data_IF_425530316818
#
_entry.id   IF_425530316818
#
_cell.length_a   1.000
_cell.length_b   1.000
_cell.length_c   1.000
_cell.angle_alpha   90.00
_cell.angle_beta   90.00
_cell.angle_gamma   90.00
#
_symmetry.space_group_name_H-M   'P 1'
#
loop_
_entity.id
_entity.type
_entity.pdbx_description
1 polymer ?
#
# COMPACT_ATOMS: atom_id res chain seq x y z
N UNK A 1 19.69 7.41 1.95
CA UNK A 1 19.91 6.73 0.91
C UNK A 1 20.09 7.67 -0.41
N UNK A 2 21.11 7.26 -0.91
CA UNK A 2 21.09 7.69 -2.35
C UNK A 2 20.43 7.37 -3.71
N UNK A 3 19.96 7.71 -4.44
CA UNK A 3 18.70 6.87 -6.05
C UNK A 3 19.39 5.37 -6.11
N UNK A 4 21.01 5.56 -6.64
CA UNK A 4 21.55 4.39 -6.63
C UNK A 4 20.79 3.38 -5.84
N UNK A 5 21.62 3.62 -4.42
CA UNK A 5 21.03 2.36 -3.75
C UNK A 5 19.96 2.48 -3.29
N UNK A 6 19.20 3.12 -3.25
CA UNK A 6 17.55 2.66 -3.62
C UNK A 6 17.18 1.94 -4.82
N UNK A 7 17.77 2.49 -6.22
CA UNK A 7 17.63 1.67 -7.23
C UNK A 7 17.66 0.10 -6.85
N UNK A 8 19.36 -0.17 -6.49
CA UNK A 8 19.78 -1.15 -5.71
C UNK A 8 18.68 -2.23 -4.75
N UNK A 9 18.58 -1.48 -4.15
CA UNK A 9 17.48 -2.03 -3.19
C UNK A 9 15.96 -2.57 -3.85
N UNK A 10 15.42 -1.59 -4.69
CA UNK A 10 14.53 -1.88 -5.71
C UNK A 10 14.50 -3.37 -6.75
N UNK A 11 16.04 -3.32 -7.04
CA UNK A 11 16.43 -4.18 -7.57
C UNK A 11 16.31 -6.03 -7.25
N UNK A 12 16.47 -5.67 -5.61
CA UNK A 12 16.88 -6.90 -4.46
C UNK A 12 15.32 -7.40 -4.83
N UNK A 13 14.56 -6.41 -4.34
CA UNK A 13 13.20 -6.78 -3.74
C UNK A 13 12.52 -7.21 -4.94
N UNK A 14 12.76 -6.47 -6.17
CA UNK A 14 11.37 -7.29 -7.36
C UNK A 14 12.39 -9.02 -7.62
N UNK A 15 13.40 -9.08 -7.33
CA UNK A 15 13.63 -11.00 -7.11
C UNK A 15 13.44 -11.50 -5.78
N UNK A 16 12.45 -11.27 -4.96
CA UNK A 16 11.52 -11.48 -3.74
C UNK A 16 10.35 -11.75 -3.94
N UNK A 17 9.87 -11.33 -2.59
CA UNK A 17 8.35 -11.66 -2.40
C UNK A 17 7.11 -10.29 -3.15
N UNK A 18 8.38 -9.32 -3.22
CA UNK A 18 8.21 -7.91 -3.86
C UNK A 18 7.66 -8.01 -5.55
N UNK A 19 8.37 -8.86 -6.20
CA UNK A 19 8.67 -8.79 -7.44
C UNK A 19 7.00 -8.73 -8.77
N UNK A 20 7.29 -7.42 -9.01
CA UNK A 20 6.02 -6.54 -10.04
C UNK A 20 6.40 -5.57 -10.26
N UNK A 21 5.78 -5.33 -11.77
CA UNK A 21 6.12 -4.42 -12.97
C UNK A 21 6.20 -3.09 -12.04
N UNK A 22 5.29 -2.33 -11.18
CA UNK A 22 5.21 -1.65 -10.39
C UNK A 22 7.19 -1.26 -9.61
N UNK A 23 7.53 -2.52 -8.88
CA UNK A 23 8.89 -2.72 -8.56
C UNK A 23 10.08 -2.41 -9.35
N UNK A 24 10.15 -2.99 -10.50
CA UNK A 24 10.93 -2.76 -11.23
C UNK A 24 10.71 -1.41 -12.46
N UNK A 25 9.59 -0.85 -12.48
CA UNK A 25 9.01 0.29 -13.35
C UNK A 25 10.45 1.95 -11.89
N UNK A 26 9.81 1.28 -10.73
CA UNK A 26 10.42 1.79 -9.58
C UNK A 26 12.01 2.03 -9.57
N UNK A 27 12.33 1.00 -10.03
CA UNK A 27 13.88 0.63 -10.27
C UNK A 27 14.53 1.62 -11.20
N UNK A 28 13.76 1.55 -12.13
CA UNK A 28 14.13 2.16 -13.89
C UNK A 28 14.34 3.61 -13.60
N UNK A 29 13.29 4.10 -13.04
CA UNK A 29 13.04 5.46 -13.11
C UNK A 29 14.01 6.27 -11.81
N UNK A 30 14.62 5.31 -10.96
CA UNK A 30 15.49 5.60 -10.01
C UNK A 30 16.70 5.73 -10.07
N UNK A 31 17.30 4.77 -11.68
CA UNK A 31 18.63 4.79 -12.35
C UNK A 31 18.75 6.00 -13.51
N UNK A 32 17.25 6.46 -13.78
CA UNK A 32 17.12 7.32 -15.09
C UNK A 32 17.83 8.60 -15.02
N UNK A 33 18.59 9.01 -15.73
CA UNK A 33 19.15 10.02 -15.81
C UNK A 33 19.54 10.73 -17.08
N UNK A 34 19.11 11.98 -17.14
CA UNK A 34 18.99 13.03 -18.88
C UNK A 34 20.87 13.71 -18.59
N UNK A 35 20.70 14.57 -19.83
CA UNK A 35 21.90 15.32 -19.37
C UNK A 35 21.79 16.62 -18.38
N UNK A 36 21.26 16.75 -17.13
CA UNK A 36 21.27 17.15 -16.08
C UNK A 36 21.16 16.45 -14.84
N UNK A 37 21.63 14.97 -14.78
CA UNK A 37 21.38 14.29 -13.76
C UNK A 37 20.04 13.42 -13.57
N UNK A 38 19.96 12.84 -12.79
CA UNK A 38 19.03 11.82 -12.43
C UNK A 38 17.65 13.27 -12.48
N UNK A 39 16.52 12.10 -12.84
CA UNK A 39 15.23 13.14 -14.11
C UNK A 39 14.42 13.43 -12.12
N UNK A 40 14.35 12.01 -11.75
CA UNK A 40 12.77 11.76 -10.58
C UNK A 40 13.11 13.53 -9.66
N UNK A 41 14.02 13.82 -9.01
CA UNK A 41 14.36 14.79 -8.22
C UNK A 41 13.94 16.26 -8.43
N UNK A 42 13.98 16.23 -10.13
CA UNK A 42 13.44 17.55 -10.65
C UNK A 42 11.87 17.40 -11.00
N UNK A 43 11.17 16.28 -10.95
CA UNK A 43 9.62 16.30 -11.35
C UNK A 43 8.94 16.85 -10.26
N UNK A 44 8.12 17.47 -10.39
CA UNK A 44 6.78 18.25 -10.10
C UNK A 44 6.44 17.04 -9.64
N UNK A 45 6.25 17.26 -7.69
CA UNK A 45 5.36 16.50 -6.79
C UNK A 45 4.19 16.61 -6.78
N UNK A 46 3.23 16.86 -7.82
CA UNK A 46 2.35 17.20 -7.98
C UNK A 46 1.36 16.01 -8.73
N UNK A 47 1.04 14.78 -8.16
CA UNK A 47 0.36 13.32 -8.56
C UNK A 47 -0.86 13.90 -9.62
N UNK A 48 -1.33 13.68 -10.99
CA UNK A 48 -2.19 13.51 -11.31
C UNK A 48 -2.98 12.78 -11.17
N UNK A 49 -4.00 12.77 -11.53
CA UNK A 49 -5.36 11.50 -11.52
C UNK A 49 -6.36 11.36 -12.57
N UNK A 50 -6.86 10.37 -13.29
CA UNK A 50 -8.44 10.78 -14.59
C UNK A 50 -9.44 9.97 -13.91
N UNK A 51 -9.42 9.68 -12.43
CA UNK A 51 -11.17 9.15 -11.93
C UNK A 51 -11.05 8.10 -11.12
N UNK A 52 -10.68 7.30 -11.84
CA UNK A 52 -10.93 6.29 -11.57
C UNK A 52 -10.27 5.64 -9.99
N UNK A 53 -9.47 5.86 -9.44
CA UNK A 53 -8.89 5.75 -8.23
C UNK A 53 -9.91 6.53 -7.18
N UNK A 54 -10.87 7.53 -7.64
CA UNK A 54 -11.45 8.36 -7.09
C UNK A 54 -12.98 7.40 -6.83
N UNK A 55 -13.35 7.00 -7.90
CA UNK A 55 -14.52 5.93 -8.54
C UNK A 55 -14.42 4.40 -7.63
N UNK A 56 -13.48 3.89 -6.81
CA UNK A 56 -13.08 3.14 -6.44
C UNK A 56 -13.41 3.30 -5.23
N UNK A 57 -12.50 4.89 -4.61
CA UNK A 57 -13.14 5.32 -3.29
C UNK A 57 -14.45 5.29 -2.77
N UNK A 58 -15.23 6.02 -3.89
CA UNK A 58 -16.70 6.65 -3.55
C UNK A 58 -17.31 5.00 -3.43
N UNK A 59 -17.55 4.30 -4.34
CA UNK A 59 -17.66 2.69 -4.61
C UNK A 59 -17.64 2.30 -3.32
N UNK A 60 -16.65 2.34 -2.04
CA UNK A 60 -16.55 1.48 -1.30
C UNK A 60 -17.10 2.66 -0.36
N UNK A 61 -17.39 3.84 -0.31
CA UNK A 61 -18.12 4.36 0.70
C UNK A 61 -19.85 4.01 0.53
N UNK A 62 -20.43 3.95 -0.47
CA UNK A 62 -21.22 3.63 -1.21
C UNK A 62 -22.05 2.06 -1.04
N UNK A 63 -20.90 1.40 -1.00
CA UNK A 63 -21.10 -0.44 -0.42
C UNK A 63 -21.08 -0.61 0.69
N UNK A 64 -20.75 0.79 1.83
CA UNK A 64 -20.12 0.43 3.04
C UNK A 64 -18.88 -0.51 3.54
N UNK A 65 -18.02 -0.26 2.78
CA UNK A 65 -16.75 -1.18 2.81
C UNK A 65 -15.09 -0.17 2.78
N UNK A 66 -14.73 -0.86 3.93
CA UNK A 66 -13.55 0.11 4.60
C UNK A 66 -12.53 0.18 3.59
N UNK A 67 -12.46 0.36 2.28
CA UNK A 67 -11.13 0.43 1.72
C UNK A 67 -10.23 1.60 1.72
N UNK A 68 -9.87 1.33 2.90
CA UNK A 68 -8.72 2.44 3.49
C UNK A 68 -7.93 3.05 2.79
N UNK A 69 -6.87 2.18 2.32
CA UNK A 69 -5.66 2.21 1.80
C UNK A 69 -5.93 3.10 0.32
N UNK A 70 -6.54 2.66 -0.49
CA UNK A 70 -6.81 3.28 -1.74
C UNK A 70 -7.22 4.62 -1.71
N UNK A 71 -7.99 5.02 -0.72
CA UNK A 71 -8.51 6.02 -0.19
C UNK A 71 -7.56 7.12 0.28
N UNK A 72 -6.58 6.95 1.38
CA UNK A 72 -5.36 7.82 1.36
C UNK A 72 -4.14 7.47 0.16
N UNK A 73 -4.77 6.85 -0.63
CA UNK A 73 -4.01 7.04 -2.01
C UNK A 73 -4.28 8.16 -3.02
N UNK A 74 -5.66 7.91 -2.91
CA UNK A 74 -6.37 9.63 -3.77
C UNK A 74 -6.32 10.34 -3.30
N UNK A 75 -6.53 10.31 -1.58
CA UNK A 75 -6.28 11.78 -0.94
C UNK A 75 -4.88 12.40 -0.82
N UNK A 76 -4.05 11.58 -0.76
CA UNK A 76 -2.22 11.85 -1.01
C UNK A 76 -2.02 12.46 -2.21
N UNK A 77 -2.72 12.15 -3.64
CA UNK A 77 -2.51 12.68 -4.67
C UNK A 77 -3.52 14.20 -4.39
N UNK A 78 -4.53 14.24 -4.03
CA UNK A 78 -5.17 15.33 -3.93
C UNK A 78 -4.02 16.49 -2.97
N UNK A 79 -3.30 15.80 -1.19
CA UNK A 79 -2.79 16.88 -0.77
C UNK A 79 -1.26 17.07 -1.35
N UNK A 80 -0.61 16.37 -2.70
CA UNK A 80 0.20 16.52 -3.42
C UNK A 80 0.23 17.90 -4.52
N UNK A 81 -1.05 17.72 -4.88
CA UNK A 81 -1.70 19.06 -6.03
C UNK A 81 -1.81 20.21 -5.35
N UNK A 82 -2.23 20.91 -4.12
CA UNK A 82 -2.06 21.75 -3.24
C UNK A 82 -0.47 22.16 -3.01
N UNK A 83 0.03 22.33 -4.04
CA UNK A 83 1.76 22.00 -3.65
C UNK A 83 1.78 24.05 -3.43
N UNK A 84 1.86 24.67 -3.65
CA UNK A 84 1.67 26.55 -2.98
C UNK A 84 1.14 26.06 -1.96
N UNK A 85 -0.17 25.66 -1.62
CA UNK A 85 -0.54 25.55 0.16
C UNK A 85 1.22 24.75 0.99
N UNK A 86 1.33 23.76 0.75
CA UNK A 86 2.17 23.06 1.17
C UNK A 86 3.74 23.59 1.55
N UNK A 87 4.16 24.28 0.74
CA UNK A 87 5.09 25.51 0.74
C UNK A 87 5.29 26.47 1.61
N UNK A 88 4.18 27.13 1.65
CA UNK A 88 3.93 28.10 2.40
C UNK A 88 3.96 27.49 3.91
N UNK A 89 2.64 26.00 3.90
CA UNK A 89 2.60 25.96 5.18
C UNK A 89 3.82 25.06 6.04
N UNK A 90 5.24 24.60 5.26
CA UNK A 90 6.51 24.31 5.36
C UNK A 90 7.66 24.87 5.93
N UNK A 91 7.00 26.82 5.76
CA UNK A 91 7.70 27.81 5.88
C UNK A 91 7.44 28.13 7.61
N UNK A 92 5.93 27.80 8.28
CA UNK A 92 5.29 27.89 9.36
C UNK A 92 5.08 26.94 10.24
N UNK A 93 5.11 25.78 10.14
CA UNK A 93 4.77 24.70 10.73
C UNK A 93 5.94 23.70 10.67
N UNK A 94 6.40 23.15 12.35
CA UNK A 94 7.88 22.74 12.71
C UNK A 94 7.28 21.06 12.55
N UNK A 95 8.13 20.69 12.47
CA UNK A 95 8.27 18.95 12.69
C UNK A 95 9.34 18.71 13.50
N UNK A 96 9.09 17.52 14.08
CA UNK A 96 10.32 16.93 15.11
C UNK A 96 11.74 17.07 14.47
N UNK A 97 12.49 17.78 15.38
CA UNK A 97 14.22 18.28 15.09
C UNK A 97 15.02 17.17 15.01
N UNK A 98 14.89 15.96 15.42
CA UNK A 98 16.29 15.26 15.41
C UNK A 98 16.14 14.45 14.35
N UNK A 99 17.39 14.50 13.75
CA UNK A 99 17.81 13.26 12.17
C UNK A 99 17.30 11.93 12.70
N UNK A 100 16.80 11.17 12.05
CA UNK A 100 16.29 9.55 11.50
C UNK A 100 17.50 8.88 11.46
N UNK A 101 17.65 8.09 12.83
CA UNK A 101 18.42 7.23 13.46
C UNK A 101 18.71 5.76 12.60
N UNK A 102 18.98 5.74 11.74
CA UNK A 102 18.82 4.13 11.74
C UNK A 102 20.24 3.31 11.75
N UNK A 103 20.40 2.52 12.75
CA UNK A 103 21.27 2.46 13.56
C UNK A 103 22.11 0.70 12.53
N UNK A 104 20.94 -0.27 12.09
CA UNK A 104 21.20 -0.76 11.24
C UNK A 104 20.49 -1.37 9.76
N UNK A 105 21.03 -0.33 8.74
CA UNK A 105 20.75 0.62 7.63
C UNK A 105 19.91 -1.13 6.90
N UNK A 106 20.93 -2.24 6.55
CA UNK A 106 20.31 -3.45 5.92
C UNK A 106 19.11 -4.06 6.63
N UNK A 107 19.32 -3.72 7.73
CA UNK A 107 18.10 -4.23 8.94
C UNK A 107 16.87 -3.96 8.61
N UNK A 108 16.72 -1.92 8.57
CA UNK A 108 15.78 -1.11 8.78
C UNK A 108 15.16 -1.60 7.01
N UNK A 109 15.89 -1.39 5.97
CA UNK A 109 15.35 -2.06 4.54
C UNK A 109 14.57 -3.12 4.71
N UNK A 110 15.04 -4.41 5.17
CA UNK A 110 14.19 -5.09 5.33
C UNK A 110 13.04 -5.29 5.79
N UNK A 111 12.89 -4.21 7.16
CA UNK A 111 11.29 -4.11 8.21
C UNK A 111 10.62 -2.90 6.79
N UNK A 112 11.14 -2.51 6.06
CA UNK A 112 10.45 -1.50 5.01
C UNK A 112 10.14 -2.41 3.98
N UNK A 113 10.60 -3.23 3.54
CA UNK A 113 10.43 -4.42 2.51
C UNK A 113 8.96 -5.00 3.04
N UNK A 114 9.00 -5.59 4.35
CA UNK A 114 8.21 -6.35 5.01
C UNK A 114 6.72 -5.23 5.23
N UNK A 115 7.12 -4.27 5.62
CA UNK A 115 6.31 -3.27 5.73
C UNK A 115 5.08 -3.18 4.85
N UNK A 116 5.85 -3.02 3.87
CA UNK A 116 5.44 -2.75 1.86
C UNK A 116 4.43 -3.88 1.96
N UNK A 117 5.32 -5.14 2.21
CA UNK A 117 4.20 -6.20 1.73
C UNK A 117 3.07 -6.30 2.45
N UNK A 118 3.18 -6.24 3.79
CA UNK A 118 2.07 -6.49 4.70
C UNK A 118 0.79 -5.37 4.25
N UNK A 119 1.44 -4.02 3.92
CA UNK A 119 0.18 -2.72 3.63
C UNK A 119 -0.28 -3.14 1.72
N UNK A 120 0.82 -3.73 1.20
CA UNK A 120 -0.15 -4.32 -0.04
C UNK A 120 -1.00 -5.57 0.18
N UNK A 121 -0.85 -6.49 0.96
CA UNK A 121 -1.78 -7.64 0.86
C UNK A 121 -2.75 -7.29 1.73
N UNK A 122 -2.75 -5.81 3.10
CA UNK A 122 -3.94 -5.61 2.93
C UNK A 122 -4.97 -4.63 2.12
N UNK A 123 -4.29 -3.73 1.33
CA UNK A 123 -4.77 -3.59 0.02
C UNK A 123 -5.91 -4.09 -0.70
N UNK A 124 -4.90 -5.21 -1.23
CA UNK A 124 -5.59 -6.35 -2.00
C UNK A 124 -7.12 -6.85 -1.15
N UNK A 125 -7.12 -7.50 0.11
CA UNK A 125 -7.71 -7.85 0.82
C UNK A 125 -8.95 -7.02 0.70
N UNK A 126 -8.69 -5.43 1.27
CA UNK A 126 -9.88 -4.42 0.79
C UNK A 126 -10.77 -4.71 -0.24
N UNK A 127 -9.93 -4.50 -1.36
CA UNK A 127 -10.19 -4.76 -2.77
C UNK A 127 -11.28 -6.01 -3.05
N UNK A 128 -11.02 -7.59 -2.66
CA UNK A 128 -11.61 -8.11 -2.76
C UNK A 128 -12.90 -8.20 -1.31
N UNK A 129 -12.59 -7.58 -0.25
CA UNK A 129 -13.67 -7.43 -0.02
C UNK A 129 -15.22 -6.26 -0.86
N UNK A 130 -14.42 -5.51 -1.14
CA UNK A 130 -15.29 -4.13 -2.55
C UNK A 130 -15.94 -4.99 -2.80
N UNK A 131 -15.65 -5.79 -4.17
CA UNK A 131 -15.83 -6.50 -4.68
C UNK A 131 -16.59 -8.20 -4.44
N UNK A 132 -16.60 -8.44 -3.29
CA UNK A 132 -17.94 -9.35 -2.52
C UNK A 132 -18.56 -8.83 -2.29
N UNK A 133 -18.80 -7.37 -1.69
CA UNK A 133 -20.05 -6.93 -1.54
C UNK A 133 -20.61 -6.54 -3.10
N UNK A 134 -20.10 -5.54 -3.90
CA UNK A 134 -20.69 -5.56 -4.38
C UNK A 134 -20.96 -6.32 -5.82
N UNK A 135 -20.56 -7.65 -5.68
CA UNK A 135 -21.02 -9.39 -6.53
C UNK A 135 -22.37 -9.15 -5.54
N UNK A 136 -22.69 -9.09 -4.32
CA UNK A 136 -23.69 -9.25 -3.28
C UNK A 136 -24.53 -8.27 -4.14
N UNK A 137 -24.61 -7.03 -3.77
CA UNK A 137 -25.82 -5.90 -3.82
C UNK A 137 -26.38 -6.26 -5.20
N UNK A 138 -25.25 -6.06 -6.45
CA UNK A 138 -25.31 -6.16 -8.43
C UNK A 138 -26.18 -7.62 -8.23
N UNK A 139 -26.34 -8.43 -7.10
CA UNK A 139 -26.41 -10.32 -7.90
C UNK A 139 -25.21 -10.77 -8.72
N UNK A 140 -24.53 -10.42 -8.96
CA UNK A 140 -23.26 -10.83 -9.52
C UNK A 140 -22.79 -12.06 -9.23
N UNK A 141 -22.31 -12.96 -10.10
CA UNK A 141 -21.35 -14.41 -9.83
C UNK A 141 -19.83 -14.02 -10.14
N UNK A 142 -19.31 -13.44 -9.29
CA UNK A 142 -17.89 -13.26 -9.62
C UNK A 142 -17.15 -14.22 -9.61
N UNK A 143 -16.11 -14.58 -10.30
CA UNK A 143 -14.71 -15.70 -9.89
C UNK A 143 -13.39 -14.68 -9.51
N UNK A 144 -13.75 -14.68 -8.21
CA UNK A 144 -12.32 -13.88 -7.85
C UNK A 144 -10.95 -14.63 -8.24
N UNK A 145 -11.04 -16.11 -8.27
CA UNK A 145 -9.56 -16.43 -8.76
C UNK A 145 -9.51 -16.09 -10.29
N UNK A 146 -10.61 -16.03 -11.21
CA UNK A 146 -10.53 -15.69 -12.01
C UNK A 146 -10.17 -14.36 -12.02
N UNK A 147 -10.56 -13.32 -11.59
CA UNK A 147 -10.21 -11.86 -11.79
C UNK A 147 -8.92 -11.89 -11.26
N UNK A 148 -8.24 -12.73 -10.29
CA UNK A 148 -6.90 -12.45 -10.07
C UNK A 148 -5.63 -12.90 -10.79
N UNK A 149 -6.05 -13.96 -11.34
CA UNK A 149 -5.49 -14.58 -12.84
C UNK A 149 -5.54 -13.81 -13.94
N UNK A 150 -5.93 -12.76 -14.36
CA UNK A 150 -6.54 -12.05 -15.09
C UNK A 150 -5.65 -10.81 -15.11
N UNK A 151 -5.57 -9.93 -13.65
CA UNK A 151 -4.55 -9.34 -13.29
C UNK A 151 -2.82 -9.67 -13.43
N UNK A 152 -2.63 -10.72 -13.25
CA UNK A 152 -1.25 -11.80 -13.19
C UNK A 152 -0.70 -11.27 -14.71
N UNK A 153 -1.04 -10.64 -15.18
CA UNK A 153 -0.76 -10.23 -16.81
C UNK A 153 -1.16 -9.03 -17.63
N UNK A 154 -0.16 -8.81 -18.68
CA UNK A 154 -0.96 -7.45 -19.02
C UNK A 154 -1.31 -6.46 -18.47
N UNK A 155 -1.67 -6.42 -17.22
CA UNK A 155 -2.59 -5.02 -16.65
C UNK A 155 -1.18 -4.54 -16.01
N UNK A 156 -0.99 -3.32 -15.19
CA UNK A 156 -0.14 -2.68 -14.64
C UNK A 156 0.22 -2.96 -13.50
N UNK A 157 -1.03 -3.83 -12.61
CA UNK A 157 -0.71 -4.26 -11.01
C UNK A 157 -0.08 -5.20 -11.22
N UNK A 158 0.18 -6.10 -12.48
CA UNK A 158 0.90 -7.53 -12.54
C UNK A 158 2.05 -7.80 -11.57
N UNK A 159 1.95 -8.92 -11.32
CA UNK A 159 3.14 -9.58 -9.76
C UNK A 159 3.25 -10.97 -9.79
N UNK A 160 4.06 -11.81 -9.49
CA UNK A 160 3.85 -13.46 -8.80
C UNK A 160 2.80 -12.58 -7.61
N UNK A 161 2.84 -11.92 -6.61
CA UNK A 161 1.96 -12.02 -5.87
C UNK A 161 0.24 -12.36 -5.74
N UNK A 162 -0.18 -11.83 -7.41
CA UNK A 162 -1.44 -12.40 -7.72
C UNK A 162 -1.84 -13.71 -8.00
N UNK A 163 -0.61 -14.85 -8.09
CA UNK A 163 -0.61 -15.39 -8.74
C UNK A 163 -1.15 -16.48 -7.39
N UNK A 164 -0.43 -15.74 -6.14
CA UNK A 164 -1.01 -16.29 -4.59
C UNK A 164 -2.36 -15.88 -4.34
N UNK A 165 -3.01 -15.08 -4.52
CA UNK A 165 -4.02 -14.34 -4.56
C UNK A 165 -5.32 -15.64 -5.00
N UNK A 166 -4.73 -16.05 -6.65
CA UNK A 166 -5.50 -17.22 -7.05
C UNK A 166 -5.58 -18.48 -6.31
N UNK A 167 -4.22 -18.87 -6.06
CA UNK A 167 -4.38 -19.99 -5.39
C UNK A 167 -5.23 -19.91 -4.17
N UNK A 168 -5.38 -18.74 -3.43
CA UNK A 168 -5.94 -18.96 -2.27
C UNK A 168 -7.50 -19.29 -2.55
N UNK A 169 -7.64 -18.29 -3.05
CA UNK A 169 -9.41 -18.70 -3.88
C UNK A 169 -9.55 -20.17 -4.62
N UNK A 170 -8.98 -20.41 -5.03
CA UNK A 170 -9.14 -21.90 -5.61
C UNK A 170 -8.96 -23.13 -4.51
N UNK A 171 -7.86 -22.50 -3.62
CA UNK A 171 -7.90 -23.48 -2.22
C UNK A 171 -9.58 -23.27 -1.51
N UNK A 172 -10.05 -22.26 -1.16
CA UNK A 172 -11.56 -21.75 -0.59
C UNK A 172 -11.98 -20.92 -1.86
N UNK A 173 -12.93 -21.28 -2.50
CA UNK A 173 -13.68 -19.71 -3.38
C UNK A 173 -14.77 -19.51 -2.47
N UNK A 174 -15.09 -19.54 -1.73
CA UNK A 174 -15.87 -18.86 -0.43
C UNK A 174 -15.16 -18.07 0.66
N UNK A 175 -13.85 -17.65 0.47
CA UNK A 175 -12.67 -17.29 1.48
C UNK A 175 -13.36 -15.70 1.53
N UNK A 176 -13.67 -15.43 2.68
CA UNK A 176 -14.19 -13.98 3.24
C UNK A 176 -13.71 -12.69 3.35
N UNK A 177 -12.09 -13.12 3.45
CA UNK A 177 -10.59 -12.49 3.69
C UNK A 177 -9.44 -12.88 2.91
N UNK A 178 -9.14 -12.42 2.34
CA UNK A 178 -7.29 -12.98 1.98
C UNK A 178 -6.57 -12.86 2.94
N UNK A 179 -6.75 -12.29 4.13
CA UNK A 179 -6.21 -12.46 5.27
C UNK A 179 -6.32 -13.71 5.77
N UNK A 180 -7.31 -14.49 5.74
CA UNK A 180 -7.69 -15.63 6.69
C UNK A 180 -7.15 -16.58 6.08
N UNK A 181 -6.12 -16.40 4.50
CA UNK A 181 -5.74 -17.65 3.84
C UNK A 181 -4.26 -18.19 4.43
N UNK A 182 -3.80 -19.29 4.59
CA UNK A 182 -2.55 -19.55 5.47
C UNK A 182 -1.17 -18.81 4.47
N UNK A 183 -1.29 -18.62 3.35
CA UNK A 183 -0.41 -18.28 2.99
C UNK A 183 -0.29 -16.47 3.19
N UNK A 184 -1.15 -15.54 3.21
CA UNK A 184 -1.17 -14.33 3.28
C UNK A 184 -0.98 -14.02 5.19
N UNK A 185 -1.84 -14.96 6.30
CA UNK A 185 -1.59 -15.35 7.24
C UNK A 185 -0.26 -15.33 7.52
N UNK A 186 1.05 -16.12 7.28
CA UNK A 186 2.31 -16.47 7.40
C UNK A 186 2.97 -15.20 6.83
N UNK A 187 2.82 -14.52 5.58
CA UNK A 187 3.52 -13.62 5.13
C UNK A 187 3.17 -12.13 6.38
N UNK A 188 2.35 -11.91 6.85
CA UNK A 188 1.51 -10.77 7.81
C UNK A 188 2.24 -11.05 9.65
N UNK A 189 2.17 -12.52 9.70
CA UNK A 189 2.59 -13.04 10.58
C UNK A 189 4.52 -12.70 11.07
N UNK A 190 5.07 -12.71 9.92
CA UNK A 190 6.40 -12.38 9.63
C UNK A 190 6.98 -10.98 9.49
N UNK A 191 6.05 -10.12 9.08
CA UNK A 191 6.15 -9.00 8.38
C UNK A 191 5.22 -7.44 9.64
N UNK A 192 4.51 -8.00 10.11
CA UNK A 192 3.65 -6.91 10.80
C UNK A 192 4.76 -6.17 12.23
N UNK A 193 5.60 -6.91 12.72
CA UNK A 193 6.36 -6.26 13.61
C UNK A 193 7.54 -5.48 13.24
N UNK A 194 8.08 -5.46 12.05
CA UNK A 194 8.95 -5.10 10.79
C UNK A 194 7.76 -3.78 10.65
N UNK A 195 6.48 -3.39 10.36
CA UNK A 195 5.38 -3.04 9.85
C UNK A 195 5.39 -1.83 10.93
N UNK A 196 5.51 -2.48 12.00
CA UNK A 196 4.99 -1.66 13.53
C UNK A 196 6.16 -0.64 13.62
N UNK A 197 7.25 -1.36 13.27
CA UNK A 197 8.81 -0.42 13.35
C UNK A 197 8.71 0.31 12.58
N UNK A 198 8.78 0.13 10.96
CA UNK A 198 8.69 1.55 10.08
C UNK A 198 7.74 2.24 10.03
N UNK A 199 6.54 2.14 10.65
CA UNK A 199 4.71 3.09 10.95
C UNK A 199 5.40 4.32 12.22
N UNK A 200 5.84 3.37 13.15
CA UNK A 200 5.92 4.17 14.40
C UNK A 200 7.72 5.01 14.14
N UNK A 201 8.46 4.55 14.03
CA UNK A 201 9.94 5.28 13.31
C UNK A 201 9.41 6.36 12.56
N UNK A 202 8.85 6.53 11.21
CA UNK A 202 7.88 7.26 10.17
C UNK A 202 7.18 8.52 11.36
N UNK A 203 6.44 8.42 11.75
CA UNK A 203 5.71 9.65 12.72
C UNK A 203 6.35 9.77 13.53
N UNK A 204 7.59 9.38 14.16
CA UNK A 204 8.57 9.99 15.45
C UNK A 204 9.21 10.81 14.88
N UNK A 205 9.44 10.78 13.63
CA UNK A 205 10.31 11.44 12.36
C UNK A 205 10.10 12.90 11.61
N UNK A 206 8.32 12.24 11.70
CA UNK A 206 7.64 12.80 10.93
C UNK A 206 7.84 12.96 9.40
N UNK A 207 7.79 11.70 9.02
CA UNK A 207 7.85 11.49 7.75
C UNK A 207 6.33 10.91 7.31
N UNK A 208 5.56 11.40 6.24
CA UNK A 208 4.57 10.61 5.97
C UNK A 208 3.98 9.38 5.59
N UNK A 209 3.16 8.62 5.79
CA UNK A 209 3.00 7.08 5.10
C UNK A 209 1.45 6.50 5.37
N UNK A 210 1.26 7.69 4.79
CA UNK A 210 -0.56 7.17 5.11
C UNK A 210 -1.10 5.91 4.88
N UNK A 211 -0.52 5.34 3.75
CA UNK A 211 -0.80 3.82 2.74
C UNK A 211 -0.71 2.81 4.18
N UNK A 212 0.56 3.43 4.44
CA UNK A 212 1.19 2.03 5.70
C UNK A 212 0.54 2.07 6.71
N UNK A 213 0.02 3.04 7.75
CA UNK A 213 -0.11 3.35 8.27
C UNK A 213 -1.89 3.15 8.47
N UNK A 214 -2.75 3.33 7.41
CA UNK A 214 -4.12 3.23 7.22
C UNK A 214 -4.45 1.83 7.85
N UNK A 215 -3.39 0.88 6.87
CA UNK A 215 -3.14 -0.75 6.23
C UNK A 215 -2.78 -1.25 7.73
N UNK A 216 -1.83 -0.40 8.86
CA UNK A 216 -2.14 -1.23 9.84
C UNK A 216 -3.03 -0.98 11.06
N UNK A 217 -3.65 -0.01 10.77
CA UNK A 217 -4.89 0.42 11.76
C UNK A 217 -6.04 -0.66 11.29
N UNK A 218 -6.20 -0.79 10.06
CA UNK A 218 -7.47 -1.52 9.38
C UNK A 218 -7.07 -3.02 10.01
N UNK A 219 -5.79 -3.64 9.45
CA UNK A 219 -5.22 -4.93 9.99
C UNK A 219 -5.64 -4.95 11.69
N UNK A 220 -5.23 -3.82 12.72
CA UNK A 220 -5.35 -4.29 13.83
C UNK A 220 -7.08 -4.08 14.49
N UNK A 221 -7.74 -3.20 13.71
CA UNK A 221 -8.95 -3.08 13.89
C UNK A 221 -10.07 -4.33 13.37
N UNK A 222 -9.49 -5.12 12.24
CA UNK A 222 -9.88 -6.42 11.59
C UNK A 222 -9.79 -7.69 12.56
N UNK A 223 -8.93 -7.64 13.09
CA UNK A 223 -8.40 -8.60 13.68
C UNK A 223 -8.72 -8.49 15.49
N UNK A 224 -9.79 -7.70 15.83
CA UNK A 224 -9.76 -7.09 17.11
C UNK A 224 -11.46 -7.07 17.34
N UNK A 225 -11.88 -8.61 18.21
CA UNK A 225 -13.16 -8.68 18.80
C UNK A 225 -14.25 -7.77 18.81
N UNK A 226 -13.50 -6.32 19.97
CA UNK A 226 -14.12 -5.73 20.10
C UNK A 226 -13.38 -4.27 20.25
N UNK A 227 -14.02 -3.91 19.03
CA UNK A 227 -13.70 -1.94 18.93
C UNK A 227 -14.44 -1.03 19.51
N UNK A 228 -13.88 -0.27 19.68
CA UNK A 228 -14.76 1.18 20.61
C UNK A 228 -15.94 1.64 19.96
N UNK A 229 -16.07 1.27 18.94
CA UNK A 229 -17.51 1.27 18.06
C UNK A 229 -18.83 1.13 19.70
N UNK A 230 -18.93 0.55 20.56
CA UNK A 230 -19.77 1.12 21.47
C UNK A 230 -19.70 2.12 21.62
N UNK A 231 -18.88 3.12 21.99
CA UNK A 231 -19.01 4.50 22.55
C UNK A 231 -19.81 5.28 21.23
N UNK A 232 -19.49 4.80 20.11
CA UNK A 232 -19.85 5.51 18.98
C UNK A 232 -21.38 5.48 18.66
N UNK A 233 -22.04 4.74 19.45
CA UNK A 233 -23.57 3.80 19.54
C UNK A 233 -24.40 4.80 20.55
N UNK A 234 -23.42 4.83 21.99
CA UNK A 234 -24.20 5.86 23.11
C UNK A 234 -24.70 7.35 22.98
#
# INVERSE_FOLDING_TARGET
LTQDKMADQFSKWNTEELDSFLIEITRDILKYKDNKGYLLERIRDTAGQKGTGKWTAIAALEYGIPVTLIGEAVFSRCLSAIQSERVLASKQLKGPQGKATVPNLTEYLNHIKHALYCAKIVSYAQGFMLLREAAKENKWNLNYGGIALMWRGGCIIRSVFLGNIKEAFERNPNLTNLLLDDFFKKAIDRGQESWRQVVSNAFLWGIPVPAMSTALSFYDGYRTEKLPANLLQA
#
